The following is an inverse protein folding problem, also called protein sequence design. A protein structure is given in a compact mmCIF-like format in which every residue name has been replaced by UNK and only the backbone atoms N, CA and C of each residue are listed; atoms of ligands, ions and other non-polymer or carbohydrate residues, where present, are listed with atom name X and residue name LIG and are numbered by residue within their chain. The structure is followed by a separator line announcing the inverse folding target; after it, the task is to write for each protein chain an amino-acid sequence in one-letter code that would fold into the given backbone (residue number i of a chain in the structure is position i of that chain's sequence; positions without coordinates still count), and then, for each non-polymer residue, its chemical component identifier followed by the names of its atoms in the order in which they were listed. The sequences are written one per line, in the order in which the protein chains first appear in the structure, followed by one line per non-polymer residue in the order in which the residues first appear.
data_IF_123701604345
#
_entry.id   IF_123701604345
#
_cell.length_a   1.000
_cell.length_b   1.000
_cell.length_c   1.000
_cell.angle_alpha   90.00
_cell.angle_beta   90.00
_cell.angle_gamma   90.00
#
_symmetry.space_group_name_H-M   'P 1'
#
loop_
_entity.id
_entity.type
_entity.pdbx_description
1 polymer ?
#
# COMPACT_ATOMS: atom_id res chain seq x y z
N UNK A 1 -25.44 46.52 23.49
CA UNK A 1 -24.79 45.62 24.25
C UNK A 1 -26.07 44.17 24.08
N UNK A 2 -27.10 44.35 24.57
CA UNK A 2 -28.33 43.61 24.78
C UNK A 2 -28.56 42.53 23.39
N UNK A 3 -27.85 43.23 21.77
CA UNK A 3 -28.12 42.39 20.64
C UNK A 3 -27.34 40.93 20.83
N UNK A 4 -26.23 41.04 21.13
CA UNK A 4 -25.05 40.36 20.64
C UNK A 4 -24.58 39.32 21.22
N UNK A 5 -25.73 38.75 22.54
CA UNK A 5 -25.65 37.88 23.31
C UNK A 5 -27.03 36.84 23.05
N UNK A 6 -27.99 37.26 22.18
CA UNK A 6 -28.63 36.59 21.78
C UNK A 6 -28.55 35.71 19.89
N UNK A 7 -27.47 36.18 20.03
CA UNK A 7 -27.01 35.47 18.18
C UNK A 7 -26.39 34.28 18.70
N UNK A 8 -25.61 34.69 20.04
CA UNK A 8 -24.69 32.96 20.40
C UNK A 8 -25.41 31.88 20.86
N UNK A 9 -26.83 32.25 21.88
CA UNK A 9 -27.48 31.58 22.36
C UNK A 9 -28.45 30.58 20.84
N UNK A 10 -28.73 31.31 20.18
CA UNK A 10 -29.09 30.21 19.03
C UNK A 10 -28.07 29.43 18.33
N UNK A 11 -27.17 29.85 18.22
CA UNK A 11 -26.27 28.90 17.32
C UNK A 11 -26.20 27.97 18.23
N UNK A 12 -25.56 27.76 19.26
CA UNK A 12 -25.24 26.57 20.00
C UNK A 12 -26.38 25.52 19.99
N UNK A 13 -27.67 25.88 20.39
CA UNK A 13 -29.06 25.01 20.67
C UNK A 13 -29.43 24.11 18.69
N UNK A 14 -28.32 24.79 18.08
CA UNK A 14 -28.93 24.06 16.44
C UNK A 14 -27.37 23.10 16.23
N UNK A 15 -26.07 23.53 17.00
CA UNK A 15 -25.50 22.37 17.05
C UNK A 15 -25.58 21.40 18.02
N UNK A 16 -26.30 21.45 19.34
CA UNK A 16 -26.45 20.58 20.18
C UNK A 16 -27.72 19.54 19.62
N UNK A 17 -28.37 20.10 18.78
CA UNK A 17 -29.53 19.14 17.75
C UNK A 17 -28.71 18.22 16.70
N UNK A 18 -27.87 18.70 15.77
CA UNK A 18 -27.42 18.46 15.09
C UNK A 18 -26.71 17.16 15.72
N UNK A 19 -26.02 17.50 16.62
CA UNK A 19 -25.53 16.25 17.50
C UNK A 19 -26.06 14.58 17.96
N UNK A 20 -27.66 15.13 18.30
CA UNK A 20 -27.92 14.50 18.67
C UNK A 20 -28.64 13.32 17.79
N UNK A 21 -28.85 14.12 16.45
CA UNK A 21 -29.68 13.22 15.33
C UNK A 21 -28.11 12.49 14.92
N UNK A 22 -27.53 12.82 14.75
CA UNK A 22 -25.99 11.96 14.09
C UNK A 22 -25.96 11.00 15.05
N UNK A 23 -26.02 10.98 16.48
CA UNK A 23 -25.85 10.03 17.31
C UNK A 23 -27.03 8.76 17.20
N UNK A 24 -28.04 9.68 17.11
CA UNK A 24 -29.73 8.42 16.61
C UNK A 24 -29.11 7.60 15.29
N UNK A 25 -28.61 8.45 14.63
CA UNK A 25 -28.64 7.36 13.04
C UNK A 25 -27.53 6.36 13.42
N UNK A 26 -26.32 7.24 13.87
CA UNK A 26 -25.14 6.40 13.77
C UNK A 26 -25.65 4.58 14.90
N UNK A 27 -26.54 5.15 15.82
CA UNK A 27 -27.37 3.91 16.35
C UNK A 27 -27.77 2.50 15.85
N UNK A 28 -28.93 3.05 14.47
CA UNK A 28 -29.39 2.39 14.24
C UNK A 28 -29.07 1.46 12.59
N UNK A 29 -27.75 2.34 12.52
CA UNK A 29 -26.99 1.52 11.41
C UNK A 29 -26.28 -0.10 11.55
N UNK A 30 -26.12 -0.20 12.84
CA UNK A 30 -25.54 -1.45 13.20
C UNK A 30 -26.43 -2.56 13.51
N UNK A 31 -27.75 -2.70 12.84
CA UNK A 31 -28.93 -3.92 13.36
C UNK A 31 -29.33 -4.33 12.05
N UNK A 32 -28.13 -3.97 10.25
CA UNK A 32 -29.49 -3.99 9.86
C UNK A 32 -27.71 -5.00 8.46
N UNK A 33 -27.37 -6.35 8.73
CA UNK A 33 -27.01 -7.27 7.78
C UNK A 33 -26.67 -8.76 8.71
N UNK A 34 -27.25 -9.25 9.19
CA UNK A 34 -27.28 -10.90 9.31
C UNK A 34 -27.95 -11.82 8.20
N UNK A 35 -27.06 -12.47 7.34
CA UNK A 35 -27.49 -13.70 6.77
C UNK A 35 -29.13 -13.40 5.75
N UNK A 36 -28.50 -13.72 4.33
CA UNK A 36 -28.92 -14.95 4.11
C UNK A 36 -28.36 -15.54 3.21
N UNK A 37 -27.98 -17.02 3.44
CA UNK A 37 -27.63 -18.28 2.92
C UNK A 37 -28.66 -18.85 2.33
N UNK A 38 -28.98 -19.14 1.17
CA UNK A 38 -29.61 -19.86 0.13
C UNK A 38 -29.03 -20.57 -0.69
N UNK A 39 -29.47 -21.66 -0.63
CA UNK A 39 -28.72 -22.69 -1.95
C UNK A 39 -30.03 -23.58 -2.75
N UNK A 40 -29.64 -23.10 -4.05
CA UNK A 40 -30.56 -23.69 -4.85
C UNK A 40 -30.11 -24.67 -6.10
N UNK A 41 -29.90 -26.01 -5.29
CA UNK A 41 -29.66 -27.08 -6.04
C UNK A 41 -30.85 -27.33 -7.51
N UNK A 42 -30.26 -27.10 -8.36
CA UNK A 42 -31.18 -27.99 -9.56
C UNK A 42 -30.14 -28.39 -10.54
N UNK A 43 -29.76 -29.89 -10.33
CA UNK A 43 -29.41 -30.66 -11.31
C UNK A 43 -30.49 -31.33 -12.49
N UNK A 44 -29.53 -30.52 -13.67
CA UNK A 44 -30.26 -31.46 -14.96
C UNK A 44 -29.08 -31.61 -16.03
N UNK A 45 -29.40 -33.24 -16.24
CA UNK A 45 -28.30 -33.42 -17.36
C UNK A 45 -29.12 -33.78 -18.77
N UNK A 46 -28.16 -33.04 -19.52
CA UNK A 46 -28.25 -33.69 -20.74
C UNK A 46 -27.19 -32.70 -21.75
N UNK A 47 -26.47 -34.24 -22.07
CA UNK A 47 -25.73 -34.30 -23.19
C UNK A 47 -24.91 -33.71 -24.06
N UNK A 48 -23.42 -33.85 -24.43
CA UNK A 48 -22.53 -34.15 -25.44
C UNK A 48 -22.33 -32.50 -26.39
N UNK A 49 -21.45 -31.85 -26.11
CA UNK A 49 -20.33 -31.81 -26.72
C UNK A 49 -18.73 -31.35 -26.11
N UNK A 50 -17.81 -31.71 -26.27
CA UNK A 50 -16.72 -30.94 -25.80
C UNK A 50 -15.78 -30.30 -27.09
N UNK A 51 -14.99 -29.67 -26.91
CA UNK A 51 -14.52 -28.86 -25.90
C UNK A 51 -14.57 -27.15 -26.39
N UNK A 52 -14.32 -26.13 -25.13
CA UNK A 52 -12.78 -25.18 -25.20
C UNK A 52 -13.52 -24.50 -23.77
N UNK A 53 -12.60 -24.32 -23.42
CA UNK A 53 -12.35 -22.84 -22.52
C UNK A 53 -13.14 -22.34 -20.99
N UNK A 54 -12.80 -22.77 -20.62
CA UNK A 54 -12.60 -21.90 -18.88
C UNK A 54 -12.19 -22.58 -17.96
N UNK A 55 -11.03 -22.52 -17.55
CA UNK A 55 -10.49 -23.47 -15.74
C UNK A 55 -10.79 -21.67 -15.55
N UNK A 56 -11.72 -21.62 -14.03
CA UNK A 56 -11.44 -20.75 -13.60
C UNK A 56 -10.21 -20.40 -12.92
N UNK A 57 -9.44 -19.13 -13.19
CA UNK A 57 -8.23 -18.85 -12.70
C UNK A 57 -8.35 -18.06 -11.09
N UNK A 58 -9.09 -18.57 -9.92
CA UNK A 58 -9.04 -18.24 -8.86
C UNK A 58 -7.70 -17.90 -8.98
N UNK A 59 -7.41 -16.37 -9.02
CA UNK A 59 -6.27 -16.23 -8.80
C UNK A 59 -6.07 -16.05 -6.74
N UNK A 60 -5.50 -17.58 -6.29
CA UNK A 60 -5.26 -17.23 -4.75
C UNK A 60 -3.86 -16.93 -4.63
N UNK A 61 -3.89 -15.73 -4.57
CA UNK A 61 -2.81 -14.73 -3.95
C UNK A 61 -1.97 -15.63 -3.14
N UNK A 62 -1.39 -16.57 -3.21
CA UNK A 62 0.25 -17.53 -2.62
C UNK A 62 0.50 -16.51 -1.67
N UNK A 63 0.33 -16.73 -0.14
CA UNK A 63 1.30 -16.21 0.89
C UNK A 63 2.75 -16.59 0.82
N UNK A 64 3.60 -15.93 1.06
CA UNK A 64 5.11 -15.77 0.74
C UNK A 64 5.61 -16.67 1.63
N UNK A 65 6.50 -17.29 1.10
CA UNK A 65 7.29 -18.29 1.33
C UNK A 65 7.32 -18.33 2.80
N UNK A 66 8.21 -18.75 3.69
CA UNK A 66 8.76 -18.82 4.78
C UNK A 66 10.04 -17.59 5.06
N UNK A 67 11.04 -17.62 3.67
CA UNK A 67 12.22 -17.35 3.79
C UNK A 67 11.89 -15.85 3.66
N UNK A 68 10.52 -15.41 2.39
CA UNK A 68 10.04 -14.26 2.20
C UNK A 68 9.55 -13.36 3.37
N UNK A 69 8.59 -14.26 4.18
CA UNK A 69 8.34 -13.81 5.20
C UNK A 69 9.10 -13.02 6.55
N UNK A 70 10.29 -13.92 6.21
CA UNK A 70 11.66 -13.96 7.07
C UNK A 70 12.30 -12.22 6.63
N UNK A 71 12.35 -12.06 5.38
CA UNK A 71 12.66 -10.99 4.73
C UNK A 71 12.08 -9.88 4.85
N UNK A 72 10.42 -10.14 4.81
CA UNK A 72 9.72 -8.75 4.84
C UNK A 72 9.81 -8.53 6.45
N UNK A 73 9.85 -9.35 7.70
CA UNK A 73 10.38 -8.64 9.17
C UNK A 73 11.83 -7.92 9.05
N UNK A 74 12.51 -8.56 8.60
CA UNK A 74 14.15 -8.20 8.72
C UNK A 74 13.68 -6.47 7.84
N UNK A 75 13.23 -6.35 6.57
CA UNK A 75 12.42 -5.35 6.06
C UNK A 75 12.21 -4.37 6.54
N UNK A 76 11.24 -4.39 7.27
CA UNK A 76 10.22 -3.58 8.01
C UNK A 76 11.26 -2.79 8.97
N UNK A 77 12.25 -3.23 9.86
CA UNK A 77 12.94 -2.59 10.92
C UNK A 77 13.74 -2.00 9.76
N UNK A 78 14.21 -2.00 8.98
CA UNK A 78 15.30 -0.95 8.07
C UNK A 78 14.05 -0.01 7.64
N UNK A 79 13.14 -0.45 7.08
CA UNK A 79 12.19 0.81 6.72
C UNK A 79 11.88 2.21 7.76
N UNK A 80 11.70 1.19 8.80
CA UNK A 80 10.95 2.11 10.07
C UNK A 80 12.02 2.85 10.18
N UNK A 81 13.58 2.82 10.96
CA UNK A 81 14.79 3.38 10.70
C UNK A 81 15.21 4.01 9.90
N UNK A 82 14.78 3.53 8.42
CA UNK A 82 15.48 4.96 7.42
C UNK A 82 14.87 5.83 6.04
N UNK A 83 13.58 4.72 5.82
CA UNK A 83 12.54 5.61 4.72
C UNK A 83 11.15 6.13 5.28
N UNK A 84 11.05 5.67 6.59
CA UNK A 84 9.25 5.93 7.01
C UNK A 84 9.55 7.76 7.43
N UNK A 85 11.02 8.12 7.70
CA UNK A 85 10.23 9.84 7.74
C UNK A 85 10.14 10.22 6.61
N UNK A 86 10.58 9.69 5.36
CA UNK A 86 9.84 10.65 3.75
C UNK A 86 8.71 9.84 3.66
N UNK A 87 9.09 8.71 3.52
CA UNK A 87 7.68 7.62 2.77
C UNK A 87 6.30 7.42 3.79
N UNK A 88 6.09 8.00 5.19
CA UNK A 88 5.52 7.48 6.04
C UNK A 88 5.55 6.24 6.47
N UNK A 89 4.98 5.80 7.62
CA UNK A 89 5.09 4.84 8.36
C UNK A 89 3.96 3.86 7.23
N UNK A 90 3.01 4.38 6.82
CA UNK A 90 2.16 3.99 5.92
C UNK A 90 2.32 3.70 4.21
N UNK A 91 3.36 3.65 3.99
CA UNK A 91 3.85 3.99 2.43
C UNK A 91 3.52 4.96 1.76
N UNK A 92 2.68 6.15 2.17
CA UNK A 92 1.29 7.19 1.65
C UNK A 92 2.36 8.10 0.95
N UNK A 93 3.47 8.14 1.66
CA UNK A 93 4.52 9.74 1.35
C UNK A 93 3.71 10.74 1.29
N UNK A 94 4.39 11.51 0.80
CA UNK A 94 3.82 13.26 1.25
C UNK A 94 3.36 13.94 0.04
N UNK A 95 2.69 13.78 -0.36
CA UNK A 95 1.69 14.70 -2.05
C UNK A 95 2.76 15.84 -2.07
N UNK A 96 3.26 16.01 -3.33
CA UNK A 96 4.19 16.82 -4.07
C UNK A 96 5.56 17.36 -3.62
N UNK A 97 5.85 15.95 -2.63
CA UNK A 97 6.93 16.18 -1.84
C UNK A 97 8.35 15.04 -1.88
N UNK A 98 7.00 14.06 -1.32
CA UNK A 98 7.99 12.11 -1.22
C UNK A 98 6.71 11.45 -1.75
N UNK A 99 7.30 10.93 -2.84
CA UNK A 99 5.85 10.01 -3.40
C UNK A 99 5.76 8.64 -2.71
N UNK A 100 4.51 8.52 -2.83
CA UNK A 100 3.95 7.33 -2.41
C UNK A 100 5.03 5.61 -2.86
N UNK A 101 4.92 4.89 -1.67
CA UNK A 101 5.45 3.68 -2.24
C UNK A 101 4.02 2.82 -2.33
N UNK A 102 3.00 2.98 -1.50
CA UNK A 102 1.87 2.11 -1.77
C UNK A 102 1.42 2.28 -3.48
N UNK A 103 1.14 0.95 -3.78
CA UNK A 103 0.74 0.56 -5.51
C UNK A 103 1.70 1.52 -6.08
N UNK A 104 2.96 2.13 -5.94
CA UNK A 104 3.90 2.86 -7.08
C UNK A 104 4.26 1.45 -7.80
N UNK A 105 4.37 1.64 -8.91
CA UNK A 105 4.91 1.69 -10.57
C UNK A 105 6.48 1.03 -10.21
N UNK A 106 7.13 2.01 -9.94
CA UNK A 106 8.53 1.79 -8.73
C UNK A 106 8.71 0.33 -8.24
N UNK A 107 7.49 0.23 -6.89
CA UNK A 107 7.84 -1.12 -6.54
C UNK A 107 7.49 -2.10 -6.89
N UNK A 108 6.12 -1.83 -8.01
CA UNK A 108 5.07 -3.19 -8.62
C UNK A 108 6.37 -3.62 -9.95
N UNK A 109 7.15 -2.96 -10.61
CA UNK A 109 7.68 -3.29 -11.84
C UNK A 109 8.92 -3.75 -11.80
N UNK A 110 9.99 -3.19 -12.42
CA UNK A 110 11.54 -4.11 -12.59
C UNK A 110 12.14 -3.57 -11.27
N UNK A 111 13.11 -4.97 -10.68
CA UNK A 111 14.00 -4.69 -9.47
C UNK A 111 15.18 -3.96 -10.02
N UNK A 112 15.73 -4.19 -11.29
CA UNK A 112 17.00 -3.20 -11.30
C UNK A 112 16.40 -1.65 -11.04
N UNK A 113 16.00 -0.99 -11.79
CA UNK A 113 15.32 0.53 -10.91
C UNK A 113 15.73 0.92 -9.92
N UNK A 114 14.56 0.07 -8.69
CA UNK A 114 14.16 0.33 -7.69
C UNK A 114 15.75 0.18 -7.02
N UNK A 115 16.55 -0.76 -6.95
CA UNK A 115 17.72 -1.16 -6.64
C UNK A 115 18.44 0.00 -6.93
N UNK A 116 18.92 0.64 -8.03
CA UNK A 116 19.75 0.98 -8.26
C UNK A 116 19.63 2.54 -7.91
N UNK A 117 17.74 2.96 -7.96
CA UNK A 117 17.09 4.12 -7.12
C UNK A 117 17.47 4.45 -5.56
N UNK A 118 17.59 3.14 -5.00
CA UNK A 118 17.92 3.07 -3.58
C UNK A 118 19.65 3.10 -3.03
N UNK A 119 20.68 2.65 -3.99
CA UNK A 119 21.68 3.25 -4.25
C UNK A 119 22.11 3.80 -4.50
N UNK A 120 22.02 4.79 -5.44
CA UNK A 120 22.47 6.00 -5.97
C UNK A 120 21.97 6.65 -5.41
N UNK A 121 20.68 6.99 -4.53
CA UNK A 121 19.71 8.05 -4.44
C UNK A 121 18.89 8.56 -6.09
N UNK A 122 17.70 9.38 -6.03
CA UNK A 122 17.54 9.77 -6.95
C UNK A 122 17.94 11.77 -7.49
N UNK A 123 18.95 11.43 -7.70
CA UNK A 123 20.24 12.22 -8.36
C UNK A 123 19.61 13.26 -9.23
N UNK A 124 18.54 12.30 -10.31
CA UNK A 124 18.28 12.86 -11.32
C UNK A 124 16.57 13.46 -11.24
N UNK A 125 16.11 14.83 -11.24
CA UNK A 125 14.75 15.32 -10.75
C UNK A 125 14.35 16.19 -11.66
N UNK A 126 12.89 16.34 -12.35
CA UNK A 126 12.37 15.61 -11.45
C UNK A 126 12.21 13.66 -11.93
N UNK A 127 11.42 12.91 -10.93
CA UNK A 127 10.92 11.43 -11.43
C UNK A 127 9.30 11.49 -11.67
N UNK A 128 9.07 10.99 -12.37
CA UNK A 128 7.41 10.47 -12.05
C UNK A 128 6.96 8.96 -11.68
N UNK A 129 6.29 8.97 -10.38
CA UNK A 129 5.52 8.14 -9.85
C UNK A 129 3.93 7.85 -9.65
N UNK A 130 3.61 6.97 -10.49
CA UNK A 130 2.10 6.78 -10.58
C UNK A 130 1.60 8.27 -11.55
N UNK A 131 2.28 8.34 -12.67
CA UNK A 131 2.30 9.82 -13.22
C UNK A 131 1.90 11.30 -12.89
N UNK A 132 2.36 11.05 -11.74
CA UNK A 132 2.82 12.21 -10.58
C UNK A 132 4.08 12.92 -10.78
N UNK A 133 4.63 14.18 -10.75
CA UNK A 133 5.85 14.56 -11.14
C UNK A 133 6.46 15.08 -9.67
N UNK A 134 7.57 14.11 -9.03
CA UNK A 134 8.67 14.86 -7.62
C UNK A 134 9.71 15.46 -7.65
N UNK A 135 9.66 16.25 -7.29
CA UNK A 135 11.03 17.01 -7.35
C UNK A 135 12.15 16.96 -6.17
N UNK A 136 12.13 16.37 -5.23
CA UNK A 136 12.96 16.17 -3.85
C UNK A 136 13.54 15.04 -4.31
N UNK A 137 15.02 14.99 -3.57
CA UNK A 137 16.57 14.41 -3.66
C UNK A 137 15.76 13.37 -3.15
N UNK A 138 15.68 11.95 -3.10
CA UNK A 138 15.84 10.83 -2.06
C UNK A 138 17.72 10.57 -2.25
N UNK A 139 18.44 10.63 -0.78
CA UNK A 139 19.44 10.43 -0.54
C UNK A 139 19.96 8.96 -1.08
N UNK A 140 21.23 8.64 -1.15
CA UNK A 140 21.77 7.38 -1.21
C UNK A 140 21.56 6.67 -0.01
N UNK A 141 21.46 5.35 -0.23
CA UNK A 141 21.73 4.33 1.15
C UNK A 141 22.15 2.86 0.32
N UNK A 142 23.33 3.82 0.23
CA UNK A 142 24.67 2.53 -0.49
C UNK A 142 25.62 2.27 1.18
N UNK A 143 25.39 2.68 1.84
CA UNK A 143 25.89 2.36 3.44
C UNK A 143 24.86 1.05 4.08
N UNK A 144 24.09 0.95 3.25
CA UNK A 144 23.41 -0.50 3.53
C UNK A 144 24.12 -1.65 2.92
N UNK A 145 23.89 -2.93 3.97
CA UNK A 145 24.31 -3.88 3.53
C UNK A 145 23.56 -4.48 2.12
N UNK A 146 23.53 -5.24 1.15
CA UNK A 146 23.09 -6.22 0.25
C UNK A 146 21.98 -6.72 0.94
N UNK A 147 21.75 -7.34 1.88
CA UNK A 147 21.01 -8.20 2.66
C UNK A 147 19.70 -7.08 3.39
N UNK A 148 20.47 -5.86 3.51
CA UNK A 148 19.59 -4.63 4.32
C UNK A 148 18.62 -4.47 3.23
N UNK A 149 19.41 -3.94 1.62
CA UNK A 149 18.76 -3.41 0.57
C UNK A 149 17.92 -4.27 0.26
N UNK A 150 17.59 -5.65 0.08
CA UNK A 150 17.03 -6.91 -0.31
C UNK A 150 15.73 -6.95 0.28
N UNK A 151 16.28 -6.91 1.81
CA UNK A 151 15.04 -6.79 2.68
C UNK A 151 14.27 -6.10 2.52
N UNK A 152 14.93 -4.53 2.59
CA UNK A 152 13.38 -3.46 2.45
C UNK A 152 12.32 -3.23 1.25
N UNK A 153 13.38 -3.64 0.39
CA UNK A 153 12.54 -3.72 -1.22
C UNK A 153 11.97 -4.85 -0.99
N UNK A 154 11.93 -6.51 -0.70
CA UNK A 154 10.84 -6.78 -0.25
C UNK A 154 10.12 -6.79 0.49
N UNK A 155 10.17 -6.10 1.58
CA UNK A 155 9.08 -5.58 2.70
C UNK A 155 8.05 -4.80 1.93
N UNK A 156 9.07 -3.60 0.65
CA UNK A 156 8.43 -2.42 0.35
C UNK A 156 7.19 -3.05 -0.51
N UNK A 157 7.66 -4.27 -1.31
CA UNK A 157 7.15 -4.83 -2.57
C UNK A 157 6.26 -5.72 -2.18
N UNK A 158 6.24 -5.91 -0.68
CA UNK A 158 4.65 -6.99 -0.04
C UNK A 158 4.47 -6.24 0.63
N UNK A 159 4.54 -4.89 0.96
CA UNK A 159 3.75 -4.16 1.91
C UNK A 159 2.79 -2.89 1.66
N UNK A 160 1.97 -2.34 2.06
CA UNK A 160 1.21 -0.96 2.05
C UNK A 160 0.34 -1.59 0.40
N UNK A 161 -0.50 -2.55 0.32
CA UNK A 161 -1.09 -2.94 -0.77
C UNK A 161 -0.38 -3.60 -1.96
N UNK A 162 1.13 -3.36 -1.86
CA UNK A 162 1.73 -4.41 -2.74
C UNK A 162 1.86 -5.97 -2.74
N UNK A 163 1.87 -5.84 -4.26
CA UNK A 163 2.11 -7.80 -4.00
C UNK A 163 2.96 -8.03 -5.18
N UNK A 164 4.51 -7.90 -4.65
CA UNK A 164 5.36 -8.34 -5.95
C UNK A 164 6.64 -9.31 -5.25
N UNK A 165 7.32 -9.71 -6.51
CA UNK A 165 8.28 -11.07 -6.05
C UNK A 165 9.34 -10.39 -5.10
N UNK A 166 9.82 -10.83 -3.96
CA UNK A 166 10.92 -11.08 -3.36
C UNK A 166 12.28 -10.55 -4.47
N UNK A 167 13.40 -9.95 -3.32
CA UNK A 167 14.34 -9.16 -4.46
C UNK A 167 15.82 -10.00 -3.68
N UNK A 168 16.39 -10.53 -4.25
CA UNK A 168 17.27 -11.20 -3.79
C UNK A 168 18.41 -10.33 -3.26
N UNK A 169 19.36 -11.00 -2.37
CA UNK A 169 20.89 -10.42 -1.84
C UNK A 169 21.59 -10.32 -3.40
N UNK A 170 21.49 -12.00 -4.09
CA UNK A 170 22.47 -11.77 -4.69
C UNK A 170 22.24 -10.37 -6.35
N UNK A 171 20.83 -10.60 -6.25
CA UNK A 171 20.65 -9.45 -7.01
C UNK A 171 20.69 -7.97 -7.01
N UNK A 172 20.43 -7.84 -5.84
CA UNK A 172 21.31 -6.57 -5.10
C UNK A 172 22.84 -6.48 -5.35
N UNK A 173 23.47 -7.85 -4.97
CA UNK A 173 25.45 -7.91 -4.67
C UNK A 173 25.62 -7.74 -6.38
N UNK A 174 25.24 -8.37 -7.58
CA UNK A 174 25.35 -7.80 -8.98
C UNK A 174 25.31 -6.96 -9.30
N UNK A 175 23.81 -5.86 -9.42
CA UNK A 175 23.50 -4.84 -9.75
C UNK A 175 24.44 -3.61 -9.04
N UNK A 176 24.88 -3.76 -7.34
CA UNK A 176 26.13 -3.04 -6.60
C UNK A 176 27.43 -2.96 -7.54
N UNK A 177 27.82 -4.16 -8.07
CA UNK A 177 29.19 -4.45 -8.62
C UNK A 177 29.42 -3.86 -9.75
N UNK A 178 27.75 -3.31 -10.63
CA UNK A 178 27.82 -2.26 -12.07
C UNK A 178 27.32 -1.51 -12.08
N UNK A 179 27.44 -0.75 -10.81
CA UNK A 179 26.89 0.34 -10.67
C UNK A 179 27.45 1.71 -10.29
N UNK A 180 29.00 1.46 -10.68
CA UNK A 180 30.10 2.41 -10.68
C UNK A 180 29.57 3.59 -11.97
#
# INVERSE_FOLDING_TARGET
MCQVLIFISLSQIQMKKIFQIVTIICLTLSFLSCKNSEKSDTNLKDEVANPTEKKDLKEEVPQPDPATAKSIAAGESVYTQNCAVCHQKNGGGVPNLNPPLKGADYALGDKKPLINLLLKGSSEVPIKVNGQTYSNVMPSFSSLDDAQIANVLTYIRNSFSNNASAVEVSTVKEIRSTSD
#
